data_IF_457289354285
#
_entry.id   IF_457289354285
#
_cell.length_a   1.000
_cell.length_b   1.000
_cell.length_c   1.000
_cell.angle_alpha   90.00
_cell.angle_beta   90.00
_cell.angle_gamma   90.00
#
_symmetry.space_group_name_H-M   'P 1'
#
loop_
_entity.id
_entity.type
_entity.pdbx_description
1 polymer ?
#
# COMPACT_ATOMS: atom_id res chain seq x y z
N UNK A 1 -15.38 -13.26 -0.09
CA UNK A 1 -16.75 -14.03 0.01
C UNK A 1 -16.41 -15.59 0.80
N UNK A 2 -15.22 -16.12 0.37
CA UNK A 2 -15.00 -17.33 1.10
C UNK A 2 -15.27 -17.24 2.62
N UNK A 3 -14.77 -16.35 3.75
CA UNK A 3 -15.09 -16.40 5.07
C UNK A 3 -16.76 -16.48 5.54
N UNK A 4 -17.38 -15.83 4.71
CA UNK A 4 -18.67 -16.47 4.81
C UNK A 4 -19.45 -17.09 4.45
N UNK A 5 -18.88 -17.78 3.38
CA UNK A 5 -19.25 -18.92 3.11
C UNK A 5 -19.57 -20.30 3.84
N UNK A 6 -21.11 -20.38 3.85
CA UNK A 6 -21.52 -21.54 5.00
C UNK A 6 -20.82 -23.08 4.69
N UNK A 7 -20.47 -23.48 3.63
CA UNK A 7 -19.64 -24.51 2.89
C UNK A 7 -18.12 -24.74 3.24
N UNK A 8 -17.40 -23.03 3.49
CA UNK A 8 -15.96 -23.20 3.78
C UNK A 8 -15.27 -23.23 5.08
N UNK A 9 -16.43 -23.62 6.11
CA UNK A 9 -16.87 -24.88 7.85
C UNK A 9 -16.29 -26.14 7.48
N UNK A 10 -16.36 -26.53 6.35
CA UNK A 10 -16.07 -28.12 6.10
C UNK A 10 -14.50 -27.67 5.38
N UNK A 11 -14.07 -26.80 5.07
CA UNK A 11 -12.89 -26.33 4.57
C UNK A 11 -11.30 -27.41 5.52
N UNK A 12 -10.44 -27.79 5.00
CA UNK A 12 -9.71 -28.55 5.70
C UNK A 12 -7.77 -27.42 5.65
N UNK A 13 -7.62 -27.34 6.02
CA UNK A 13 -6.21 -26.83 5.87
C UNK A 13 -5.18 -27.68 4.47
N UNK A 14 -4.63 -26.89 3.68
CA UNK A 14 -3.95 -27.72 2.17
C UNK A 14 -2.82 -28.32 3.40
N UNK A 15 -2.26 -29.82 3.11
CA UNK A 15 -1.70 -30.51 3.06
C UNK A 15 -0.03 -29.85 2.85
N UNK A 16 -0.56 -29.63 1.60
CA UNK A 16 0.19 -29.17 0.53
C UNK A 16 1.69 -28.07 0.97
N UNK A 17 2.89 -28.48 1.14
CA UNK A 17 3.77 -27.52 1.90
C UNK A 17 4.30 -25.91 0.85
N UNK A 18 3.69 -26.10 0.03
CA UNK A 18 3.42 -24.68 -1.24
C UNK A 18 2.80 -23.75 -0.86
N UNK A 19 1.31 -24.57 0.11
CA UNK A 19 0.55 -23.31 0.27
C UNK A 19 0.24 -23.28 1.43
N UNK A 20 1.33 -23.25 1.98
CA UNK A 20 1.46 -22.65 3.92
C UNK A 20 2.19 -21.44 3.20
N UNK A 21 1.41 -20.28 4.03
CA UNK A 21 2.08 -19.11 4.83
C UNK A 21 3.31 -18.82 4.72
N UNK A 22 4.38 -18.64 4.14
CA UNK A 22 5.55 -18.69 4.55
C UNK A 22 5.96 -17.92 5.77
N UNK A 23 6.90 -18.18 6.36
CA UNK A 23 7.32 -17.36 7.85
C UNK A 23 7.84 -16.04 7.42
N UNK A 24 8.24 -15.95 6.39
CA UNK A 24 8.84 -14.44 6.27
C UNK A 24 7.71 -13.60 5.69
N UNK A 25 6.31 -13.66 5.52
CA UNK A 25 4.91 -13.68 4.89
C UNK A 25 3.74 -13.52 6.01
N UNK A 26 4.36 -13.82 7.08
CA UNK A 26 3.40 -13.42 8.58
C UNK A 26 3.39 -12.19 8.96
N UNK A 27 2.83 -11.83 8.30
CA UNK A 27 2.13 -10.24 8.41
C UNK A 27 3.46 -9.23 8.84
N UNK A 28 3.90 -8.79 7.64
CA UNK A 28 5.47 -8.11 7.69
C UNK A 28 4.52 -6.80 7.91
N UNK A 29 4.56 -5.44 8.80
CA UNK A 29 4.16 -4.46 9.21
C UNK A 29 3.91 -3.08 8.08
N UNK A 30 2.85 -2.50 8.20
CA UNK A 30 2.22 -1.52 7.08
C UNK A 30 3.67 -0.90 6.70
N UNK A 31 4.62 -0.60 7.58
CA UNK A 31 5.58 0.32 7.33
C UNK A 31 6.30 0.09 6.57
N UNK A 32 6.47 -1.43 6.90
CA UNK A 32 7.88 -2.23 6.53
C UNK A 32 7.52 -2.37 5.04
N UNK A 33 6.24 -2.41 4.58
CA UNK A 33 5.66 -2.95 3.23
C UNK A 33 5.34 -1.79 2.81
N UNK A 34 5.09 -0.87 3.13
CA UNK A 34 5.57 0.95 2.09
C UNK A 34 7.04 1.18 1.73
N UNK A 35 8.09 0.83 2.40
CA UNK A 35 9.16 0.57 2.13
C UNK A 35 9.91 0.13 1.32
N UNK A 36 9.21 -0.84 0.74
CA UNK A 36 9.55 -2.18 -0.61
C UNK A 36 9.65 -1.08 -2.17
N UNK A 37 11.19 -1.26 -2.03
CA UNK A 37 11.67 -1.00 -3.77
C UNK A 37 11.10 -2.26 -4.72
N UNK A 38 11.18 -2.09 -6.11
CA UNK A 38 11.33 -3.01 -7.06
C UNK A 38 12.26 -4.44 -6.42
N UNK A 39 13.35 -4.07 -6.25
CA UNK A 39 14.29 -5.53 -5.24
C UNK A 39 13.57 -6.12 -4.35
N UNK A 40 13.51 -5.36 -3.05
CA UNK A 40 12.43 -5.80 -1.67
C UNK A 40 11.05 -7.20 -2.40
N UNK A 41 10.49 -6.05 -2.96
CA UNK A 41 9.12 -6.59 -3.47
C UNK A 41 9.45 -7.99 -4.26
N UNK A 42 10.58 -7.70 -5.14
CA UNK A 42 10.75 -9.35 -5.86
C UNK A 42 10.97 -10.17 -5.36
N UNK A 43 12.25 -10.06 -4.01
CA UNK A 43 12.85 -10.88 -3.83
C UNK A 43 11.67 -11.60 -2.38
N UNK A 44 10.81 -10.76 -1.45
CA UNK A 44 9.99 -10.82 -0.70
C UNK A 44 8.71 -12.05 -1.54
N UNK A 45 8.16 -11.28 -2.52
CA UNK A 45 7.42 -12.09 -2.75
C UNK A 45 7.16 -13.30 -4.20
N UNK A 46 9.05 -13.84 -3.88
CA UNK A 46 9.23 -14.85 -4.87
C UNK A 46 8.73 -15.86 -4.55
N UNK A 47 8.25 -16.17 -6.18
CA UNK A 47 7.30 -17.78 -5.91
C UNK A 47 5.81 -17.59 -5.59
N UNK A 48 4.91 -15.83 -5.00
CA UNK A 48 4.19 -15.81 -4.82
C UNK A 48 3.67 -15.57 -5.94
N UNK A 49 1.85 -15.74 -5.96
CA UNK A 49 1.32 -14.75 -7.39
C UNK A 49 1.13 -13.79 -7.01
N UNK A 50 1.83 -12.84 -6.04
CA UNK A 50 1.35 -11.58 -5.64
C UNK A 50 2.33 -10.50 -6.52
N UNK A 51 3.89 -11.51 -6.88
CA UNK A 51 4.40 -10.70 -7.82
C UNK A 51 4.28 -10.15 -8.93
N UNK A 52 3.18 -10.86 -9.48
CA UNK A 52 2.51 -10.66 -10.92
C UNK A 52 2.16 -9.49 -10.64
N UNK A 53 1.81 -8.73 -9.70
CA UNK A 53 1.12 -7.59 -9.87
C UNK A 53 1.89 -5.92 -9.91
N UNK A 54 2.97 -6.83 -9.39
CA UNK A 54 4.01 -5.73 -9.40
C UNK A 54 3.96 -4.55 -8.50
N UNK A 55 5.37 -3.93 -8.01
CA UNK A 55 5.58 -3.26 -7.16
C UNK A 55 4.65 -2.05 -6.48
N UNK A 56 4.37 -1.27 -7.61
CA UNK A 56 3.60 0.23 -7.68
C UNK A 56 1.92 -0.69 -7.37
N UNK A 57 1.40 -1.54 -7.91
CA UNK A 57 0.05 -1.85 -7.40
C UNK A 57 0.30 -2.44 -6.44
N UNK A 58 1.26 -3.07 -5.39
CA UNK A 58 1.08 -3.13 -4.06
C UNK A 58 1.32 -2.38 -3.54
N UNK A 59 2.03 -1.47 -3.22
CA UNK A 59 2.54 -0.25 -2.39
C UNK A 59 1.33 0.52 -2.38
N UNK A 60 0.66 0.75 -3.55
CA UNK A 60 -0.65 1.43 -3.87
C UNK A 60 -1.31 1.09 -3.04
N UNK A 61 -1.71 -0.50 -2.59
CA UNK A 61 -2.84 -1.09 -1.78
C UNK A 61 -2.35 -0.59 -0.21
N UNK A 62 -1.06 -0.82 -0.04
CA UNK A 62 -0.24 -0.53 1.37
C UNK A 62 -0.60 0.90 1.31
N UNK A 63 -0.53 2.01 0.68
CA UNK A 63 -1.00 3.17 0.77
C UNK A 63 -2.71 3.28 1.91
N UNK A 64 -3.31 2.96 1.06
CA UNK A 64 -4.72 2.34 0.86
C UNK A 64 -5.03 1.12 2.39
N UNK A 65 -4.41 0.53 2.38
CA UNK A 65 -4.53 -0.01 3.74
C UNK A 65 -3.88 0.92 5.31
N UNK A 66 -2.65 1.81 4.96
CA UNK A 66 -2.27 2.69 6.06
C UNK A 66 -3.13 4.00 6.04
N UNK A 67 -3.69 4.23 5.15
CA UNK A 67 -4.85 5.18 5.46
C UNK A 67 -6.64 5.31 5.96
N UNK A 68 -6.69 3.73 5.48
CA UNK A 68 -8.02 3.02 6.26
C UNK A 68 -7.48 2.66 7.48
N UNK A 69 -6.21 2.58 8.13
CA UNK A 69 -6.09 1.86 9.30
C UNK A 69 -6.26 2.93 10.54
N UNK A 70 -6.49 4.57 9.96
CA UNK A 70 -6.48 5.37 11.09
C UNK A 70 -5.14 5.86 11.63
N UNK A 71 -4.45 4.79 12.14
CA UNK A 71 -3.27 5.32 12.35
C UNK A 71 -2.34 6.29 12.44
N UNK A 72 -2.02 7.70 12.90
CA UNK A 72 -0.86 8.41 12.49
C UNK A 72 0.58 8.72 12.59
N UNK A 73 0.88 6.84 13.36
CA UNK A 73 2.23 6.49 13.29
C UNK A 73 2.60 5.95 12.04
N UNK A 74 1.84 5.92 11.11
CA UNK A 74 2.47 5.61 9.63
C UNK A 74 2.58 6.79 8.57
N UNK A 75 2.27 8.11 9.18
CA UNK A 75 2.18 9.02 8.29
C UNK A 75 3.84 9.23 7.90
N UNK A 76 4.81 8.53 9.13
CA UNK A 76 6.50 9.27 8.85
C UNK A 76 6.91 7.98 6.83
N UNK A 77 5.89 7.19 6.91
CA UNK A 77 6.26 6.30 6.05
C UNK A 77 5.50 6.82 4.83
N UNK A 78 4.64 7.28 4.72
CA UNK A 78 3.94 8.23 3.71
C UNK A 78 4.50 9.00 2.75
N UNK A 79 5.39 10.15 3.66
CA UNK A 79 5.85 11.01 3.14
C UNK A 79 6.93 10.70 1.87
N UNK A 80 7.74 9.54 2.10
CA UNK A 80 8.92 9.67 0.97
C UNK A 80 7.93 9.07 -0.78
N UNK A 81 7.04 8.50 -0.34
CA UNK A 81 5.95 8.01 -0.80
C UNK A 81 5.52 9.15 -2.05
N UNK A 82 5.06 10.36 -1.54
CA UNK A 82 5.06 11.55 -2.18
C UNK A 82 6.22 11.92 -3.48
N UNK A 83 7.21 11.54 -3.29
CA UNK A 83 8.25 11.30 -4.50
C UNK A 83 8.54 10.59 -5.11
N UNK A 84 7.45 9.18 -5.31
CA UNK A 84 7.68 8.00 -5.53
C UNK A 84 7.34 8.33 -7.33
N UNK A 85 8.67 7.03 -8.09
CA UNK A 85 8.64 7.89 -10.08
C UNK A 85 6.98 7.12 -10.19
N UNK A 86 6.51 6.30 -9.43
CA UNK A 86 5.11 5.69 -10.03
C UNK A 86 4.07 6.74 -9.72
N UNK A 87 3.07 7.75 -10.45
CA UNK A 87 2.27 8.38 -10.12
C UNK A 87 0.66 7.69 -9.55
N UNK A 88 0.59 6.66 -9.47
CA UNK A 88 -0.56 5.38 -8.65
C UNK A 88 -0.12 5.50 -7.44
N UNK A 89 1.44 5.31 -6.69
CA UNK A 89 1.61 5.60 -5.48
C UNK A 89 2.11 6.82 -4.88
N UNK A 90 2.71 7.89 -5.82
CA UNK A 90 2.15 9.52 -5.05
C UNK A 90 0.77 9.79 -5.26
N UNK A 91 0.09 8.93 -6.26
CA UNK A 91 -1.74 10.00 -5.60
C UNK A 91 -1.97 8.84 -4.89
N UNK A 92 -2.10 7.79 -4.25
CA UNK A 92 -2.52 6.78 -3.06
C UNK A 92 -1.65 7.37 -1.56
N UNK A 93 -0.50 7.77 -1.76
CA UNK A 93 -0.02 8.34 -0.74
C UNK A 93 -0.54 9.77 0.07
N UNK A 94 -1.02 10.52 -1.06
CA UNK A 94 -1.70 11.83 -0.89
C UNK A 94 -2.78 11.46 -0.32
N UNK A 95 -3.88 10.51 -0.96
CA UNK A 95 -4.95 10.09 -0.51
C UNK A 95 -5.17 9.51 1.50
N UNK A 96 -4.09 8.46 1.21
CA UNK A 96 -3.93 8.31 2.81
C UNK A 96 -3.36 9.34 3.77
N UNK A 97 -2.65 10.44 3.24
CA UNK A 97 -2.10 11.41 4.20
C UNK A 97 -3.22 12.10 4.35
N UNK A 98 -4.11 12.81 3.42
CA UNK A 98 -5.09 13.62 3.69
C UNK A 98 -6.37 12.89 4.35
N UNK A 99 -6.20 12.08 4.74
CA UNK A 99 -7.26 10.86 5.49
C UNK A 99 -6.56 10.88 7.14
N UNK A 100 -5.48 10.56 6.98
CA UNK A 100 -4.86 11.02 8.40
C UNK A 100 -4.74 11.80 9.45
N UNK A 101 -3.82 13.23 8.65
CA UNK A 101 -3.49 14.46 8.62
C UNK A 101 -3.77 15.29 7.89
N UNK A 102 -5.12 16.18 7.96
CA UNK A 102 -5.00 17.18 7.21
C UNK A 102 -3.98 18.16 7.23
N UNK A 103 -3.59 18.73 8.65
CA UNK A 103 -2.58 19.63 8.78
C UNK A 103 -1.37 19.62 7.44
N UNK A 104 -0.90 18.07 7.62
CA UNK A 104 0.07 17.51 7.36
C UNK A 104 0.03 17.68 5.72
N UNK A 105 -1.22 17.22 5.33
CA UNK A 105 -1.59 17.39 3.97
C UNK A 105 -1.61 18.59 3.37
N UNK A 106 -2.15 19.62 4.25
CA UNK A 106 -2.50 20.92 3.67
C UNK A 106 -0.90 21.32 2.97
N UNK A 107 0.19 21.43 4.48
CA UNK A 107 1.33 21.62 4.04
C UNK A 107 2.33 21.14 3.22
N UNK A 108 1.99 19.89 2.70
CA UNK A 108 2.64 18.74 1.36
C UNK A 108 2.35 19.59 0.23
N UNK A 109 0.42 19.62 0.18
CA UNK A 109 0.25 19.95 -1.10
C UNK A 109 0.43 21.31 -1.57
N UNK A 110 1.03 22.42 -0.64
CA UNK A 110 1.23 23.56 -1.04
C UNK A 110 2.49 23.49 -1.78
N UNK A 111 3.51 22.35 -1.10
CA UNK A 111 4.77 22.39 -1.78
C UNK A 111 5.13 21.82 -3.04
N UNK A 112 3.83 20.98 -3.46
CA UNK A 112 4.24 19.90 -4.24
C UNK A 112 2.94 19.54 -5.42
N UNK A 113 2.16 20.44 -5.01
CA UNK A 113 0.42 20.31 -6.20
C UNK A 113 1.79 21.25 -7.39
N UNK A 114 1.41 22.38 -7.19
CA UNK A 114 2.59 23.00 -8.81
C UNK A 114 3.17 22.07 -9.35
N UNK A 115 4.61 21.77 -8.60
CA UNK A 115 5.49 21.00 -10.26
C UNK A 115 4.92 19.27 -10.55
N UNK A 116 3.82 19.28 -9.60
CA UNK A 116 3.07 17.72 -10.14
C UNK A 116 2.33 17.97 -11.14
N UNK A 117 2.76 16.70 -12.36
CA UNK A 117 1.95 17.24 -13.54
C UNK A 117 1.12 15.83 -14.05
N UNK A 118 1.14 14.70 -13.14
CA UNK A 118 0.06 13.98 -13.81
C UNK A 118 -1.09 14.15 -13.02
N UNK A 119 -2.37 13.99 -13.87
CA UNK A 119 -3.65 14.40 -13.66
C UNK A 119 -4.15 13.87 -12.29
N UNK A 120 -4.34 12.33 -12.62
CA UNK A 120 -4.56 11.63 -11.43
C UNK A 120 -3.92 11.78 -10.07
N UNK A 121 -2.70 12.09 -9.87
CA UNK A 121 -1.87 12.78 -8.50
C UNK A 121 -2.65 14.16 -8.16
N UNK A 122 -2.44 14.85 -9.40
CA UNK A 122 -3.26 16.35 -8.98
C UNK A 122 -4.82 16.32 -8.72
N UNK A 123 -5.66 15.43 -9.26
CA UNK A 123 -6.56 15.13 -8.78
C UNK A 123 -7.07 14.69 -7.40
N UNK A 124 -6.05 13.82 -6.64
CA UNK A 124 -6.22 13.37 -5.02
C UNK A 124 -5.77 14.48 -4.22
N UNK A 125 -4.79 15.58 -4.78
CA UNK A 125 -4.31 16.83 -4.24
C UNK A 125 -5.71 17.89 -4.07
N UNK A 126 -6.50 17.45 -5.11
CA UNK A 126 -8.04 18.45 -5.15
C UNK A 126 -8.90 17.94 -4.30
N UNK A 127 -9.15 16.34 -4.11
CA UNK A 127 -9.88 16.08 -3.30
C UNK A 127 -9.82 15.07 -2.19
N UNK A 128 -8.75 15.44 -1.73
CA UNK A 128 -8.09 14.84 -0.17
C UNK A 128 -8.81 16.19 0.62
#
# INVERSE_FOLDING_TARGET
CLAICPWNKFAETAKESAFHARAELKAPGLDELAALDDAGFREVFSGSPIKRIGRDRFVRNVCIAIGNSGDPGLIANLLPLLDDPAPVVRGMAVWALARLDGARFAKEKAARMEPETDPGVLAEWMTG
#
